data_IF_226083022251
#
_entry.id   IF_226083022251
#
_cell.length_a   1.000
_cell.length_b   1.000
_cell.length_c   1.000
_cell.angle_alpha   90.00
_cell.angle_beta   90.00
_cell.angle_gamma   90.00
#
_symmetry.space_group_name_H-M   'P 1'
#
loop_
_entity.id
_entity.type
_entity.pdbx_description
1 polymer ?
#
# COMPACT_ATOMS: atom_id res chain seq x y z
N UNK A 1 15.13 15.28 -12.63
CA UNK A 1 13.52 15.09 -12.77
C UNK A 1 12.85 15.67 -12.64
N UNK A 2 11.33 15.79 -13.61
CA UNK A 2 10.20 16.69 -12.92
C UNK A 2 10.05 15.57 -11.74
N UNK A 3 8.66 16.37 -10.87
CA UNK A 3 7.51 15.15 -9.58
C UNK A 3 7.04 14.58 -10.96
N UNK A 4 6.77 14.34 -12.07
CA UNK A 4 6.11 14.02 -12.36
C UNK A 4 6.27 12.01 -13.37
N UNK A 5 7.64 11.17 -13.16
CA UNK A 5 7.81 10.43 -12.87
C UNK A 5 8.15 9.45 -12.04
N UNK A 6 7.62 10.18 -10.78
CA UNK A 6 7.51 9.06 -9.56
C UNK A 6 6.57 8.24 -9.44
N UNK A 7 6.64 6.96 -9.11
CA UNK A 7 5.44 6.19 -9.03
C UNK A 7 5.18 6.32 -7.62
N UNK A 8 3.81 6.63 -8.08
CA UNK A 8 2.95 6.78 -6.11
C UNK A 8 2.57 5.22 -6.02
N UNK A 9 2.57 5.35 -4.74
CA UNK A 9 2.31 4.93 -3.72
C UNK A 9 1.29 4.92 -3.11
N UNK A 10 0.17 4.50 -2.36
CA UNK A 10 -0.56 4.05 -1.41
C UNK A 10 -0.59 3.54 -0.36
N UNK A 11 -0.29 3.71 0.68
CA UNK A 11 0.23 3.11 2.07
C UNK A 11 -0.81 2.80 2.84
N UNK A 12 -1.82 1.84 2.32
CA UNK A 12 -3.11 1.48 3.53
C UNK A 12 -2.38 0.45 4.88
N UNK A 13 -3.19 0.90 5.78
CA UNK A 13 -2.52 0.18 7.14
C UNK A 13 -3.98 -0.18 8.40
N UNK A 14 -4.29 -0.51 9.44
CA UNK A 14 -5.22 -0.33 10.29
C UNK A 14 -4.09 0.28 11.41
N UNK A 15 -5.00 1.35 11.99
CA UNK A 15 -4.40 3.19 13.10
C UNK A 15 -3.37 2.39 13.71
N UNK A 16 -3.26 0.95 14.28
CA UNK A 16 -2.58 0.35 15.47
C UNK A 16 -1.43 -0.13 14.59
N UNK A 17 -1.05 -0.23 13.51
CA UNK A 17 -0.21 -1.09 12.83
C UNK A 17 0.82 0.56 12.07
N UNK A 18 0.39 1.67 13.01
CA UNK A 18 1.15 2.90 12.32
C UNK A 18 2.52 2.80 12.64
N UNK A 19 3.10 2.06 13.61
CA UNK A 19 5.35 1.93 14.12
C UNK A 19 5.21 1.19 12.57
N UNK A 20 4.77 0.37 12.33
CA UNK A 20 5.20 -0.86 11.46
C UNK A 20 4.89 0.03 9.62
N UNK A 21 3.94 0.34 9.94
CA UNK A 21 3.84 1.76 8.20
C UNK A 21 4.47 2.76 7.89
N UNK A 22 5.06 3.37 9.34
CA UNK A 22 5.50 4.73 9.54
C UNK A 22 7.71 4.00 9.31
N UNK A 23 7.77 2.96 9.46
CA UNK A 23 9.11 2.03 9.37
C UNK A 23 8.99 1.81 7.74
N UNK A 24 8.21 1.30 7.13
CA UNK A 24 8.49 0.64 5.96
C UNK A 24 8.17 1.88 4.84
N UNK A 25 7.60 3.15 5.26
CA UNK A 25 7.24 4.65 4.73
C UNK A 25 8.66 5.16 4.48
N UNK A 26 9.20 4.93 5.56
CA UNK A 26 10.91 5.98 5.71
C UNK A 26 11.42 4.76 4.65
N UNK A 27 11.54 3.70 4.72
CA UNK A 27 12.54 2.86 3.75
C UNK A 27 11.87 3.07 2.27
N UNK A 28 10.68 3.31 2.00
CA UNK A 28 10.50 3.24 0.53
C UNK A 28 10.58 4.81 0.08
N UNK A 29 10.33 5.36 0.59
CA UNK A 29 10.16 6.86 0.63
C UNK A 29 11.74 7.49 0.74
N UNK A 30 12.89 6.26 0.70
CA UNK A 30 14.19 6.67 0.92
C UNK A 30 14.76 6.26 -0.62
N UNK A 31 13.77 5.83 -1.81
CA UNK A 31 14.23 5.15 -2.70
C UNK A 31 13.53 6.45 -3.87
N UNK A 32 14.73 7.17 -4.55
CA UNK A 32 14.35 8.52 -5.37
C UNK A 32 12.47 8.13 -6.33
N UNK A 33 12.75 7.19 -6.96
CA UNK A 33 11.77 6.82 -7.73
C UNK A 33 10.00 6.63 -7.72
N UNK A 34 10.12 7.01 -5.57
CA UNK A 34 8.88 6.23 -5.41
C UNK A 34 7.95 7.71 -4.37
N UNK A 35 7.29 7.91 -4.75
CA UNK A 35 6.07 8.80 -4.01
C UNK A 35 5.14 8.06 -3.40
N UNK A 36 5.44 8.09 -1.82
CA UNK A 36 4.98 7.18 -1.21
C UNK A 36 3.51 8.25 -0.26
N UNK A 37 2.09 7.81 -0.07
CA UNK A 37 1.50 8.64 0.30
C UNK A 37 0.79 8.07 1.50
N UNK A 38 1.42 8.39 2.49
CA UNK A 38 1.21 7.78 3.65
C UNK A 38 0.33 9.05 4.36
N UNK A 39 -1.05 8.55 5.33
CA UNK A 39 -1.95 9.49 5.61
C UNK A 39 -1.26 10.71 6.90
N UNK A 40 -0.57 10.43 7.73
CA UNK A 40 0.30 10.82 9.03
C UNK A 40 1.03 11.97 8.00
N UNK A 41 2.07 12.05 6.98
CA UNK A 41 2.57 12.87 6.51
C UNK A 41 2.14 13.14 5.16
N UNK A 42 1.02 13.48 4.53
CA UNK A 42 1.19 13.21 3.60
C UNK A 42 -0.47 14.37 3.39
N UNK A 43 -1.33 14.03 4.44
CA UNK A 43 -2.42 14.88 4.72
C UNK A 43 -2.15 16.27 5.69
N UNK A 44 -2.35 17.56 5.14
CA UNK A 44 -2.74 18.79 5.61
C UNK A 44 -3.67 19.28 6.54
N UNK A 45 -3.09 20.11 7.92
CA UNK A 45 -4.71 20.15 8.42
C UNK A 45 -5.44 21.01 7.31
N UNK A 46 -6.50 20.77 8.13
CA UNK A 46 -7.90 21.14 7.06
C UNK A 46 -8.07 20.95 5.99
N UNK A 47 -7.81 19.97 5.56
CA UNK A 47 -8.00 18.71 4.86
C UNK A 47 -8.95 18.11 5.10
N UNK A 48 -10.27 17.80 4.19
CA UNK A 48 -11.00 16.56 4.18
C UNK A 48 -10.55 15.78 4.04
N UNK A 49 -10.18 14.81 5.03
CA UNK A 49 -9.36 13.68 4.99
C UNK A 49 -10.11 12.31 4.49
N UNK A 50 -11.60 12.24 4.23
CA UNK A 50 -11.84 10.98 3.69
C UNK A 50 -11.74 11.47 1.73
N UNK A 51 -12.40 12.68 1.50
CA UNK A 51 -11.92 13.24 0.11
C UNK A 51 -10.63 13.25 -0.62
N UNK A 52 -9.51 13.44 0.47
CA UNK A 52 -8.08 13.12 -0.04
C UNK A 52 -7.20 11.72 0.02
N UNK A 53 -7.84 10.83 0.69
CA UNK A 53 -7.41 9.58 0.89
C UNK A 53 -8.48 8.94 -0.42
N UNK A 54 -9.35 9.38 -0.89
CA UNK A 54 -9.76 8.30 -1.87
C UNK A 54 -9.24 8.79 -3.21
N UNK A 55 -8.82 10.51 -3.46
CA UNK A 55 -8.12 10.96 -4.47
C UNK A 55 -6.56 10.37 -4.62
N UNK A 56 -5.96 10.24 -3.44
CA UNK A 56 -4.60 9.46 -3.20
C UNK A 56 -4.93 7.93 -3.66
N UNK A 57 -5.71 7.08 -2.92
CA UNK A 57 -5.76 5.85 -3.74
C UNK A 57 -6.34 5.91 -5.37
N UNK A 58 -6.61 6.41 -5.99
CA UNK A 58 -7.38 6.69 -7.12
C UNK A 58 -6.05 7.16 -8.06
N UNK A 59 -5.50 8.47 -7.89
CA UNK A 59 -4.04 8.69 -8.15
C UNK A 59 -2.47 7.53 -8.02
N UNK A 60 -3.07 6.81 -7.28
CA UNK A 60 -1.55 5.99 -7.19
C UNK A 60 -1.62 4.79 -8.18
N UNK A 61 -0.22 4.18 -8.31
CA UNK A 61 0.17 3.08 -9.82
C UNK A 61 -0.48 2.00 -8.37
N UNK A 62 0.17 1.83 -7.54
CA UNK A 62 0.14 0.80 -6.67
C UNK A 62 -0.45 0.90 -5.27
N UNK A 63 -0.87 0.36 -4.58
CA UNK A 63 -1.22 0.00 -3.49
C UNK A 63 -1.11 -0.94 -2.31
N UNK A 64 -0.56 -0.51 -1.52
CA UNK A 64 -0.22 -1.37 -0.39
C UNK A 64 -0.91 -1.75 0.35
N UNK A 65 -1.15 -3.03 0.82
CA UNK A 65 -2.06 -2.90 1.72
C UNK A 65 -1.24 -3.80 2.92
N UNK A 66 -1.40 -3.51 4.20
CA UNK A 66 -0.52 -3.73 5.69
C UNK A 66 -1.68 -4.74 6.41
N UNK A 67 -1.24 -5.97 6.46
CA UNK A 67 -2.49 -6.89 6.86
C UNK A 67 -1.75 -7.44 7.97
N UNK A 68 -2.76 -7.20 9.15
CA UNK A 68 -2.16 -8.06 10.63
C UNK A 68 -3.57 -8.04 11.79
N UNK A 69 -3.28 -8.76 12.90
CA UNK A 69 -4.38 -9.09 13.26
C UNK A 69 -5.89 -7.69 13.35
N UNK A 70 -5.42 -6.45 13.85
CA UNK A 70 -5.92 -5.41 13.52
C UNK A 70 -6.79 -5.19 12.27
N UNK A 71 -6.55 -6.05 10.79
CA UNK A 71 -6.93 -5.66 10.03
C UNK A 71 -8.57 -6.43 9.63
N UNK A 72 -9.00 -6.77 10.95
CA UNK A 72 -10.59 -7.55 11.16
C UNK A 72 -11.42 -6.26 11.25
N UNK A 73 -10.97 -5.06 11.78
CA UNK A 73 -11.97 -4.05 12.69
C UNK A 73 -12.74 -3.37 11.59
N UNK A 74 -14.12 -3.09 12.24
CA UNK A 74 -14.73 -2.93 10.99
C UNK A 74 -14.54 -0.61 11.46
N UNK A 75 -14.48 -0.34 10.10
CA UNK A 75 -13.93 1.09 10.15
C UNK A 75 -13.76 1.34 8.71
N UNK A 76 -13.48 2.55 8.61
CA UNK A 76 -13.08 3.18 7.00
C UNK A 76 -12.00 2.08 6.19
N UNK A 77 -10.95 2.10 7.30
CA UNK A 77 -10.21 1.07 6.45
C UNK A 77 -10.78 -0.38 5.52
N UNK A 78 -11.97 -0.90 5.89
CA UNK A 78 -12.41 -1.71 5.11
C UNK A 78 -12.93 -0.76 3.89
N UNK A 79 -13.75 0.20 3.91
CA UNK A 79 -14.01 0.60 2.78
C UNK A 79 -12.96 0.80 1.82
N UNK A 80 -12.08 1.28 2.60
CA UNK A 80 -10.25 1.54 1.51
C UNK A 80 -10.52 0.14 0.75
N UNK A 81 -10.08 -0.62 1.81
CA UNK A 81 -9.47 -1.97 1.16
C UNK A 81 -10.60 -2.84 -0.26
N UNK A 82 -12.33 -1.72 0.08
CA UNK A 82 -13.12 -1.99 -1.13
C UNK A 82 -12.77 -1.72 -2.27
N UNK A 83 -12.57 -0.44 -2.09
CA UNK A 83 -12.76 0.41 -3.21
C UNK A 83 -10.81 0.51 -4.12
N UNK A 84 -9.88 -0.09 -3.28
CA UNK A 84 -8.89 -0.52 -3.93
C UNK A 84 -9.09 -2.08 -4.68
N UNK A 85 -9.64 -3.25 -3.80
CA UNK A 85 -10.75 -3.99 -4.95
C UNK A 85 -10.77 -4.00 -6.12
N UNK A 86 -11.99 -2.86 -6.06
CA UNK A 86 -12.89 -2.21 -6.90
C UNK A 86 -11.88 -1.67 -7.97
N UNK A 87 -11.24 -1.06 -7.72
CA UNK A 87 -9.74 -0.59 -8.82
C UNK A 87 -9.14 -1.11 -9.56
N UNK A 88 -8.38 -2.44 -8.89
CA UNK A 88 -8.00 -3.53 -9.19
C UNK A 88 -8.96 -4.39 -10.09
N UNK A 89 -9.93 -4.31 -10.54
CA UNK A 89 -10.92 -5.24 -11.24
C UNK A 89 -10.94 -4.26 -12.21
N UNK A 90 -10.49 -2.87 -12.63
CA UNK A 90 -10.09 -2.54 -13.74
C UNK A 90 -9.11 -2.41 -14.41
N UNK A 91 -7.92 -3.33 -14.01
CA UNK A 91 -6.74 -3.30 -14.40
C UNK A 91 -6.95 -4.67 -15.37
N UNK A 92 -6.06 -4.44 -16.30
CA UNK A 92 -5.29 -5.65 -17.05
C UNK A 92 -5.27 -7.37 -16.35
N UNK A 93 -5.47 -7.94 -16.70
CA UNK A 93 -5.22 -9.42 -16.29
C UNK A 93 -3.25 -9.40 -16.15
N UNK A 94 -3.24 -9.77 -14.91
CA UNK A 94 -1.74 -9.35 -15.04
C UNK A 94 -0.59 -8.44 -14.02
N UNK A 95 -1.73 -7.22 -14.24
CA UNK A 95 -1.12 -6.18 -13.66
C UNK A 95 -1.46 -6.05 -12.34
N UNK A 96 -0.03 -5.60 -11.64
CA UNK A 96 -0.25 -5.36 -9.99
C UNK A 96 -0.66 -4.26 -10.01
N UNK A 97 -1.78 -3.82 -9.23
CA UNK A 97 -2.53 -2.52 -8.44
C UNK A 97 -1.87 -3.04 -6.95
N UNK A 98 -2.42 -4.05 -6.83
CA UNK A 98 -2.64 -4.25 -5.62
C UNK A 98 -1.63 -5.13 -4.54
N UNK A 99 -0.61 -4.84 -3.43
CA UNK A 99 0.23 -5.68 -3.23
C UNK A 99 -0.37 -5.71 -1.66
N UNK A 100 -0.60 -6.95 -1.61
CA UNK A 100 -1.31 -7.73 0.00
C UNK A 100 0.23 -7.49 0.85
N UNK A 101 0.51 -7.52 2.18
CA UNK A 101 1.67 -7.47 3.06
C UNK A 101 1.44 -7.55 4.35
N UNK A 102 2.00 -9.01 4.55
CA UNK A 102 1.45 -9.69 6.16
C UNK A 102 2.55 -9.28 6.96
N UNK A 103 1.94 -8.41 8.34
CA UNK A 103 2.45 -8.26 9.26
C UNK A 103 2.85 -9.26 10.42
N UNK A 104 2.05 -9.92 10.34
CA UNK A 104 1.60 -10.86 10.88
C UNK A 104 1.40 -12.19 10.24
N UNK A 105 1.55 -13.46 10.88
CA UNK A 105 1.05 -14.69 10.07
C UNK A 105 -0.99 -14.86 10.32
N UNK A 106 -1.21 -13.61 9.19
CA UNK A 106 -2.58 -13.80 9.17
C UNK A 106 -3.44 -14.18 7.74
N UNK A 107 -4.22 -14.99 7.54
CA UNK A 107 -5.03 -15.15 6.56
C UNK A 107 -5.90 -13.62 6.03
N UNK A 108 -5.77 -13.48 5.05
CA UNK A 108 -6.86 -12.04 4.70
C UNK A 108 -8.45 -12.59 4.77
N UNK A 109 -9.61 -11.49 5.24
CA UNK A 109 -10.76 -12.01 5.59
C UNK A 109 -11.21 -11.64 3.88
N UNK A 110 -10.86 -11.12 2.94
CA UNK A 110 -11.31 -10.69 1.92
C UNK A 110 -11.01 -11.73 0.85
N UNK A 111 -11.86 -12.32 0.17
CA UNK A 111 -11.97 -13.48 -0.66
C UNK A 111 -10.81 -13.31 -1.68
N UNK A 112 -11.01 -12.19 -2.44
CA UNK A 112 -9.88 -11.57 -3.50
C UNK A 112 -8.93 -11.64 -2.73
N UNK A 113 -8.70 -11.03 -1.83
CA UNK A 113 -7.22 -11.15 -1.59
C UNK A 113 -6.44 -12.78 -1.36
N UNK A 114 -7.39 -13.31 -1.48
CA UNK A 114 -6.69 -15.03 -1.30
C UNK A 114 -6.64 -15.82 -2.24
N UNK A 115 -6.64 -14.85 -3.82
CA UNK A 115 -6.18 -15.28 -5.06
C UNK A 115 -4.70 -14.80 -5.37
N UNK A 116 -4.24 -13.90 -3.87
CA UNK A 116 -3.35 -12.74 -4.49
C UNK A 116 -2.21 -13.32 -4.17
N UNK A 117 -0.87 -13.38 -4.41
CA UNK A 117 0.32 -13.76 -3.20
C UNK A 117 0.73 -12.30 -2.78
N UNK A 118 0.94 -12.70 -1.22
CA UNK A 118 1.49 -11.64 -0.11
C UNK A 118 2.91 -11.86 -0.19
N UNK A 119 3.30 -10.32 0.39
CA UNK A 119 4.71 -10.43 0.57
C UNK A 119 4.67 -10.36 2.63
N UNK A 120 5.41 -11.44 3.00
CA UNK A 120 5.53 -11.39 4.26
C UNK A 120 7.24 -10.35 4.78
N UNK A 121 6.42 -9.48 5.98
CA UNK A 121 7.24 -8.68 6.95
C UNK A 121 8.45 -9.52 7.79
N UNK A 122 7.82 -10.65 7.62
CA UNK A 122 8.53 -11.51 8.95
C UNK A 122 8.72 -12.80 8.26
N UNK A 123 9.91 -13.92 8.99
CA UNK A 123 10.88 -13.56 10.02
C UNK A 123 11.50 -12.13 10.05
N UNK A 124 12.31 -11.94 8.43
CA UNK A 124 12.99 -10.82 7.98
C UNK A 124 12.48 -9.81 7.22
N UNK A 125 12.09 -8.85 8.28
CA UNK A 125 11.60 -7.25 7.90
C UNK A 125 12.43 -7.07 5.94
N UNK A 126 13.68 -7.21 6.24
CA UNK A 126 14.26 -6.47 4.75
C UNK A 126 13.68 -7.48 3.83
N UNK A 127 13.88 -8.91 4.15
CA UNK A 127 13.38 -9.76 2.75
C UNK A 127 11.81 -9.08 2.27
N UNK A 128 10.97 -8.87 3.12
CA UNK A 128 9.89 -8.58 2.86
C UNK A 128 9.80 -7.21 2.08
N UNK A 129 10.92 -5.59 2.50
CA UNK A 129 10.92 -4.96 1.71
C UNK A 129 11.69 -5.12 0.59
N UNK A 130 12.54 -5.98 0.61
CA UNK A 130 13.10 -6.33 -1.19
C UNK A 130 11.79 -6.67 -1.85
N UNK A 131 10.95 -8.03 -1.40
CA UNK A 131 10.18 -8.37 -2.24
C UNK A 131 8.48 -7.04 -2.77
N UNK A 132 8.92 -6.39 -1.37
CA UNK A 132 7.98 -5.55 -1.87
C UNK A 132 8.35 -4.52 -3.17
N UNK A 133 9.78 -3.97 -3.10
CA UNK A 133 10.41 -3.51 -3.78
C UNK A 133 10.24 -4.27 -5.52
N UNK A 134 10.70 -5.54 -5.62
CA UNK A 134 10.35 -6.22 -6.89
C UNK A 134 9.46 -6.43 -7.46
N UNK A 135 8.34 -6.18 -6.77
CA UNK A 135 6.46 -6.43 -6.93
C UNK A 135 6.48 -4.85 -7.55
N UNK A 136 7.22 -3.82 -7.66
CA UNK A 136 6.96 -2.70 -8.20
C UNK A 136 7.53 -2.52 -9.24
N UNK A 137 7.58 -2.76 -10.98
CA UNK A 137 8.19 -2.34 -11.78
C UNK A 137 8.23 -1.23 -12.30
N UNK A 138 9.51 -0.94 -10.96
CA UNK A 138 10.20 0.27 -11.41
C UNK A 138 10.67 0.66 -13.08
N UNK A 139 11.04 1.58 -13.55
CA UNK A 139 11.77 1.53 -14.72
C UNK A 139 12.85 1.66 -14.42
N UNK A 140 13.50 0.82 -15.53
CA UNK A 140 15.07 0.50 -14.80
C UNK A 140 15.58 1.72 -15.75
N UNK A 141 16.49 2.28 -14.89
CA UNK A 141 17.55 3.48 -15.58
C UNK A 141 18.30 2.75 -16.86
N UNK A 142 17.50 3.02 -17.71
CA UNK A 142 18.97 2.79 -18.93
C UNK A 142 19.90 3.48 -18.94
#
# INVERSE_FOLDING_TARGET
>A
MGKNDMTKIFLSYASEDVNEARKLYAQLNSIPELDVWFDKESLKSGQDWEIEIRKAIHESRYFILLLSNYSKKKGFYQKEIRMALDIRNEYPEGEIFLIPVRLDNVEPHFQELNALHYVDMFPVWFDGVHKIINALNLPTKS
#
